data_IF_579315850369
#
_entry.id   IF_579315850369
#
_cell.length_a   1.000
_cell.length_b   1.000
_cell.length_c   1.000
_cell.angle_alpha   90.00
_cell.angle_beta   90.00
_cell.angle_gamma   90.00
#
_symmetry.space_group_name_H-M   'P 1'
#
loop_
_entity.id
_entity.type
_entity.pdbx_description
1 polymer ?
#
# COMPACT_ATOMS: atom_id res chain seq x y z
N UNK A 1 11.49 -14.60 53.26
CA UNK A 1 12.13 -13.47 52.88
C UNK A 1 12.20 -14.25 51.41
N UNK A 2 11.91 -14.06 50.27
CA UNK A 2 12.47 -14.52 49.28
C UNK A 2 12.81 -13.40 47.98
N UNK A 3 14.24 -12.77 48.04
CA UNK A 3 14.44 -12.41 46.92
C UNK A 3 13.74 -12.23 45.31
N UNK A 4 13.44 -11.04 45.12
CA UNK A 4 12.91 -11.12 43.95
C UNK A 4 14.59 -10.69 42.87
N UNK A 5 14.43 -11.51 42.14
CA UNK A 5 15.54 -11.83 40.99
C UNK A 5 14.89 -11.33 39.85
N UNK A 6 15.46 -10.18 39.52
CA UNK A 6 15.33 -9.05 38.24
C UNK A 6 16.22 -9.77 37.12
N UNK A 7 15.10 -10.47 36.09
CA UNK A 7 15.47 -11.39 34.57
C UNK A 7 15.86 -10.48 33.99
N UNK A 8 16.38 -8.67 34.19
CA UNK A 8 16.98 -7.89 33.34
C UNK A 8 18.42 -7.51 32.94
N UNK A 9 19.14 -8.82 33.19
CA UNK A 9 20.08 -8.81 32.59
C UNK A 9 20.31 -10.19 31.61
N UNK A 10 20.06 -9.20 30.47
CA UNK A 10 20.16 -9.86 29.17
C UNK A 10 20.97 -8.92 28.72
N UNK A 11 22.39 -8.59 28.65
CA UNK A 11 23.55 -8.12 28.05
C UNK A 11 23.45 -8.67 26.91
N UNK A 12 23.38 -8.11 25.65
CA UNK A 12 23.24 -8.25 24.66
C UNK A 12 24.87 -8.66 23.86
N UNK A 13 25.28 -9.68 23.48
CA UNK A 13 26.51 -10.24 23.09
C UNK A 13 26.63 -9.66 21.77
N UNK A 14 27.78 -8.53 21.56
CA UNK A 14 27.50 -8.27 20.08
C UNK A 14 27.38 -6.77 19.78
N UNK A 15 26.42 -6.15 20.37
CA UNK A 15 25.95 -4.66 19.85
C UNK A 15 27.23 -3.91 19.88
N UNK A 16 27.99 -4.16 19.68
CA UNK A 16 29.50 -2.91 19.59
C UNK A 16 30.07 -3.72 18.48
N UNK A 17 30.04 -4.81 17.07
CA UNK A 17 31.19 -4.72 16.71
C UNK A 17 30.49 -4.12 15.26
N UNK A 18 29.29 -3.98 14.81
CA UNK A 18 29.20 -3.74 13.45
C UNK A 18 28.01 -2.53 13.23
N UNK A 19 28.00 -1.51 13.61
CA UNK A 19 27.07 -0.68 13.31
C UNK A 19 27.74 0.37 12.46
N UNK A 20 27.54 -0.47 10.90
CA UNK A 20 27.99 0.39 10.49
C UNK A 20 26.32 0.02 9.06
N UNK A 21 25.63 0.95 9.34
CA UNK A 21 24.57 1.02 7.89
C UNK A 21 25.17 1.10 6.42
N UNK A 22 25.20 -0.02 5.75
CA UNK A 22 25.64 -0.30 4.56
C UNK A 22 24.82 -1.75 3.74
N UNK A 23 24.04 -2.50 3.88
CA UNK A 23 23.58 -3.31 2.91
C UNK A 23 22.20 -3.74 3.11
N UNK A 24 21.67 -4.72 1.85
CA UNK A 24 20.30 -5.12 1.82
C UNK A 24 20.12 -5.95 3.28
N UNK A 25 21.56 -7.06 4.02
CA UNK A 25 21.43 -7.61 4.42
C UNK A 25 21.35 -7.08 6.02
N UNK A 26 21.62 -6.01 6.21
CA UNK A 26 21.30 -5.41 7.32
C UNK A 26 19.83 -5.48 7.58
N UNK A 27 19.31 -5.04 6.68
CA UNK A 27 17.41 -4.36 6.54
C UNK A 27 16.78 -6.08 6.53
N UNK A 28 17.50 -7.07 6.15
CA UNK A 28 16.64 -8.36 6.32
C UNK A 28 17.15 -8.96 7.77
N UNK A 29 18.25 -8.55 8.59
CA UNK A 29 18.43 -9.00 9.78
C UNK A 29 17.75 -8.19 10.50
N UNK A 30 17.75 -6.68 10.72
CA UNK A 30 16.59 -6.00 11.38
C UNK A 30 15.44 -6.50 11.30
N UNK A 31 14.80 -7.09 10.33
CA UNK A 31 13.20 -7.29 9.99
C UNK A 31 13.05 -8.91 11.20
N UNK A 32 14.09 -9.70 10.96
CA UNK A 32 14.18 -11.55 11.48
C UNK A 32 14.62 -10.83 13.09
N UNK A 33 15.17 -9.92 13.78
CA UNK A 33 15.31 -9.52 14.74
C UNK A 33 14.00 -8.68 14.99
N UNK A 34 13.41 -7.95 14.43
CA UNK A 34 11.89 -7.09 14.75
C UNK A 34 11.01 -8.23 15.22
N UNK A 35 10.83 -9.40 14.14
CA UNK A 35 9.99 -10.17 14.16
C UNK A 35 10.01 -11.16 15.81
N UNK A 36 11.23 -11.33 15.83
CA UNK A 36 11.65 -12.35 17.15
C UNK A 36 11.24 -11.82 18.50
N UNK A 37 11.59 -10.01 18.43
CA UNK A 37 11.62 -9.26 19.68
C UNK A 37 9.92 -9.39 19.65
N UNK A 38 9.33 -9.09 18.49
CA UNK A 38 7.54 -8.86 18.63
C UNK A 38 6.86 -10.07 19.32
N UNK A 39 7.30 -11.56 18.62
CA UNK A 39 6.73 -12.73 19.56
C UNK A 39 7.46 -13.17 20.71
N UNK A 40 8.32 -12.73 21.30
CA UNK A 40 8.80 -12.82 22.84
C UNK A 40 8.51 -11.76 23.46
N UNK A 41 7.88 -10.65 23.20
CA UNK A 41 6.72 -9.46 23.66
C UNK A 41 5.39 -9.94 23.80
N UNK A 42 4.63 -10.56 23.02
CA UNK A 42 3.48 -11.07 22.92
C UNK A 42 3.52 -12.12 23.79
N UNK A 43 4.71 -12.87 23.77
CA UNK A 43 4.26 -13.97 24.92
C UNK A 43 5.09 -14.15 26.31
N UNK A 44 5.59 -12.52 26.43
CA UNK A 44 5.74 -12.41 27.90
C UNK A 44 4.57 -11.11 28.06
N UNK A 45 3.57 -10.73 27.41
CA UNK A 45 2.62 -10.21 27.94
C UNK A 45 1.40 -10.94 27.99
N UNK A 46 1.28 -12.12 27.55
CA UNK A 46 0.45 -13.09 27.55
C UNK A 46 0.77 -13.95 29.02
N UNK A 47 1.58 -14.14 29.11
CA UNK A 47 2.13 -14.76 30.12
C UNK A 47 1.97 -14.19 31.88
N UNK A 48 2.64 -12.76 31.69
CA UNK A 48 1.87 -11.71 32.57
C UNK A 48 0.49 -11.83 32.84
N UNK A 49 -0.73 -11.21 31.61
CA UNK A 49 -1.96 -11.61 31.86
C UNK A 49 -2.63 -12.33 31.90
N UNK A 50 -1.47 -13.92 32.31
CA UNK A 50 -2.11 -15.03 32.61
C UNK A 50 -1.50 -15.31 34.68
N UNK A 51 -0.57 -14.80 34.31
CA UNK A 51 -0.15 -14.80 35.93
C UNK A 51 -1.08 -13.84 37.28
N UNK A 52 -1.23 -12.55 36.25
CA UNK A 52 -2.31 -11.43 36.77
C UNK A 52 -3.90 -12.33 36.77
N UNK A 53 -4.65 -13.27 36.12
CA UNK A 53 -5.62 -13.91 35.91
C UNK A 53 -5.78 -15.21 37.23
N UNK A 54 -4.76 -15.67 37.52
CA UNK A 54 -4.33 -16.89 38.51
C UNK A 54 -4.09 -15.88 39.78
N UNK A 55 -3.74 -14.80 40.31
CA UNK A 55 -3.82 -14.34 41.49
C UNK A 55 -4.91 -13.45 41.56
N UNK A 56 -5.80 -13.07 41.15
CA UNK A 56 -7.16 -12.85 41.53
C UNK A 56 -8.24 -13.73 42.06
N UNK A 57 -9.02 -13.78 43.37
CA UNK A 57 -9.66 -13.95 43.76
C UNK A 57 -11.02 -13.52 42.87
N UNK A 58 -11.68 -14.70 42.65
CA UNK A 58 -13.06 -14.39 41.67
C UNK A 58 -13.54 -13.38 41.60
N UNK A 59 -13.11 -12.57 40.40
CA UNK A 59 -13.59 -11.25 40.11
C UNK A 59 -14.98 -11.59 39.52
N UNK A 60 -16.17 -11.06 40.38
CA UNK A 60 -17.18 -10.83 39.88
C UNK A 60 -17.38 -9.81 38.68
N UNK A 61 -17.78 -10.37 37.88
CA UNK A 61 -17.78 -9.51 36.62
C UNK A 61 -18.81 -8.38 36.92
N UNK A 62 -17.72 -7.34 36.42
CA UNK A 62 -18.41 -5.97 36.82
C UNK A 62 -18.96 -5.57 35.46
N UNK A 63 -20.01 -4.86 35.42
CA UNK A 63 -21.09 -4.59 34.14
C UNK A 63 -20.23 -3.63 32.57
N UNK A 64 -19.27 -3.54 33.39
CA UNK A 64 -18.05 -2.77 32.41
C UNK A 64 -17.41 -3.62 31.47
N UNK A 65 -17.19 -4.76 32.04
CA UNK A 65 -16.84 -6.17 31.06
C UNK A 65 -17.60 -6.69 29.98
N UNK A 66 -19.00 -6.92 30.33
CA UNK A 66 -20.11 -7.15 29.34
C UNK A 66 -19.76 -5.64 28.07
N UNK A 67 -20.00 -4.43 28.62
CA UNK A 67 -20.33 -3.31 28.01
C UNK A 67 -19.14 -3.51 26.74
N UNK A 68 -17.96 -3.80 27.18
CA UNK A 68 -16.40 -3.92 26.43
C UNK A 68 -16.70 -5.32 25.77
N UNK A 69 -17.45 -6.34 26.21
CA UNK A 69 -17.56 -7.61 24.95
C UNK A 69 -18.51 -7.39 24.13
N UNK A 70 -19.62 -6.41 24.48
CA UNK A 70 -20.42 -6.25 23.17
C UNK A 70 -19.51 -4.85 22.01
N UNK A 71 -18.79 -4.56 22.88
CA UNK A 71 -17.96 -3.61 21.75
C UNK A 71 -17.21 -4.21 20.89
N UNK A 72 -16.47 -5.35 21.55
CA UNK A 72 -15.52 -5.63 20.81
C UNK A 72 -16.00 -6.76 19.44
N UNK A 73 -17.47 -7.44 20.08
CA UNK A 73 -18.33 -8.34 19.47
C UNK A 73 -18.44 -7.29 18.11
N UNK A 74 -19.13 -5.69 18.62
CA UNK A 74 -19.64 -5.25 16.90
C UNK A 74 -18.41 -4.29 16.59
N UNK A 75 -17.67 -4.07 16.43
CA UNK A 75 -16.30 -4.07 15.84
C UNK A 75 -15.67 -4.67 15.25
N UNK A 76 -16.10 -6.02 15.82
CA UNK A 76 -15.54 -7.41 15.06
C UNK A 76 -16.28 -7.29 13.78
N UNK A 77 -17.59 -7.76 13.77
CA UNK A 77 -18.81 -7.66 13.01
C UNK A 77 -18.67 -6.25 11.72
N UNK A 78 -18.63 -4.96 12.32
CA UNK A 78 -18.27 -4.04 11.65
C UNK A 78 -17.17 -4.24 10.48
N UNK A 79 -15.46 -5.07 11.39
CA UNK A 79 -14.84 -5.37 10.40
C UNK A 79 -14.59 -6.61 9.33
N UNK A 80 -15.68 -7.10 9.85
CA UNK A 80 -15.73 -8.50 8.21
C UNK A 80 -16.73 -7.56 7.66
N UNK A 81 -17.90 -6.63 7.95
CA UNK A 81 -18.44 -5.86 6.77
C UNK A 81 -17.37 -5.37 6.01
N UNK A 82 -16.86 -4.70 6.29
CA UNK A 82 -15.67 -3.51 5.72
C UNK A 82 -15.13 -4.53 5.05
N UNK A 83 -14.62 -5.45 5.32
CA UNK A 83 -13.70 -6.69 4.95
C UNK A 83 -14.18 -7.33 3.33
N UNK A 84 -15.95 -7.28 3.92
CA UNK A 84 -16.66 -8.15 2.41
C UNK A 84 -17.14 -5.95 1.95
N UNK A 85 -16.82 -5.41 2.27
CA UNK A 85 -17.29 -3.96 0.61
C UNK A 85 -16.05 -3.81 0.33
N UNK A 86 -15.08 -4.17 0.97
CA UNK A 86 -13.54 -3.87 -0.06
C UNK A 86 -13.36 -5.26 -0.75
N UNK A 87 -13.45 -6.55 -0.16
CA UNK A 87 -13.24 -7.25 -1.59
C UNK A 87 -14.40 -7.65 -2.79
N UNK A 88 -15.65 -6.49 -2.72
CA UNK A 88 -16.62 -6.81 -4.03
C UNK A 88 -15.97 -5.27 -4.68
N UNK A 89 -15.59 -4.35 -3.86
CA UNK A 89 -14.96 -3.62 -4.95
C UNK A 89 -13.98 -3.75 -5.84
N UNK A 90 -12.87 -4.69 -5.03
CA UNK A 90 -11.68 -4.99 -5.67
C UNK A 90 -12.00 -5.62 -7.21
N UNK A 91 -12.86 -6.34 -6.95
CA UNK A 91 -13.40 -7.37 -8.09
C UNK A 91 -14.58 -6.26 -9.20
N UNK A 92 -14.55 -5.38 -8.98
CA UNK A 92 -15.76 -4.32 -9.77
C UNK A 92 -14.30 -3.71 -10.14
N UNK A 93 -13.11 -3.12 -9.46
CA UNK A 93 -11.94 -2.32 -10.26
C UNK A 93 -11.15 -3.25 -11.07
N UNK A 94 -10.93 -4.10 -10.94
CA UNK A 94 -10.49 -5.00 -11.68
C UNK A 94 -11.51 -5.96 -12.96
N UNK A 95 -12.04 -5.64 -12.90
CA UNK A 95 -13.42 -5.81 -14.01
C UNK A 95 -13.21 -4.80 -14.87
N UNK A 96 -13.21 -3.29 -14.24
CA UNK A 96 -13.29 -2.30 -14.96
C UNK A 96 -11.38 -1.73 -15.62
N UNK A 97 -11.12 -2.69 -14.93
CA UNK A 97 -9.85 -2.28 -15.55
C UNK A 97 -9.23 -3.69 -16.81
N UNK A 98 -9.93 -4.62 -16.90
CA UNK A 98 -9.91 -5.47 -17.57
C UNK A 98 -10.60 -4.99 -19.03
N UNK A 99 -12.30 -4.40 -18.81
CA UNK A 99 -12.70 -3.66 -20.02
C UNK A 99 -11.87 -2.09 -20.63
N UNK A 100 -11.38 -1.51 -19.27
CA UNK A 100 -10.18 -0.39 -20.50
C UNK A 100 -9.28 -0.86 -21.45
N UNK A 101 -8.47 -2.04 -20.82
CA UNK A 101 -7.68 -2.49 -21.34
C UNK A 101 -7.96 -3.25 -22.46
N UNK A 102 -8.91 -3.73 -22.95
CA UNK A 102 -9.45 -4.19 -23.72
C UNK A 102 -9.84 -2.87 -24.90
N UNK A 103 -11.19 -2.44 -24.68
CA UNK A 103 -10.96 -0.91 -25.62
C UNK A 103 -9.81 -0.31 -25.45
N UNK A 104 -9.13 -0.08 -25.34
CA UNK A 104 -7.16 0.62 -25.56
C UNK A 104 -7.18 0.18 -26.67
N UNK A 105 -6.74 -1.34 -27.11
CA UNK A 105 -5.86 -2.79 -27.30
C UNK A 105 -6.88 -2.67 -28.61
N UNK A 106 -8.64 -2.86 -28.50
CA UNK A 106 -9.64 -2.06 -29.84
C UNK A 106 -9.34 -1.11 -30.63
N UNK A 107 -9.03 -0.01 -29.85
CA UNK A 107 -8.90 1.50 -30.85
C UNK A 107 -7.21 1.57 -31.52
N UNK A 108 -6.41 0.82 -30.56
CA UNK A 108 -5.01 0.93 -31.41
C UNK A 108 -4.97 -0.19 -32.74
N UNK A 109 -5.63 -1.13 -32.44
CA UNK A 109 -5.86 -2.32 -33.45
C UNK A 109 -6.82 -1.16 -34.88
N UNK A 110 -7.92 -0.61 -34.69
CA UNK A 110 -8.85 0.56 -35.53
C UNK A 110 -7.43 1.37 -36.01
N UNK A 111 -6.60 1.92 -35.37
CA UNK A 111 -5.62 2.92 -35.86
C UNK A 111 -4.86 2.47 -36.69
N UNK A 112 -4.03 1.10 -36.34
CA UNK A 112 -2.98 0.52 -37.00
C UNK A 112 -3.93 0.11 -38.46
N UNK A 113 -5.12 -0.33 -38.43
CA UNK A 113 -6.33 -0.69 -39.83
C UNK A 113 -5.80 0.56 -40.74
N UNK A 114 -7.01 1.77 -40.05
CA UNK A 114 -6.80 2.85 -40.79
C UNK A 114 -5.36 3.89 -40.96
N UNK A 115 -4.54 3.73 -40.35
CA UNK A 115 -2.90 3.96 -41.08
C UNK A 115 -2.63 3.01 -42.41
N UNK A 116 -2.77 1.60 -42.28
CA UNK A 116 -2.41 0.68 -43.70
C UNK A 116 -3.63 0.99 -44.41
N UNK A 117 -4.71 1.31 -44.90
CA UNK A 117 -5.72 1.70 -44.95
C UNK A 117 -5.27 3.01 -45.78
N UNK A 118 -4.62 4.10 -45.37
CA UNK A 118 -4.50 5.44 -45.51
C UNK A 118 -3.29 5.10 -46.76
N UNK A 119 -2.27 4.25 -45.96
CA UNK A 119 -1.00 4.12 -47.01
C UNK A 119 -1.29 3.51 -48.06
N UNK A 120 -2.04 2.74 -48.52
CA UNK A 120 -2.52 1.55 -49.51
C UNK A 120 -2.97 2.62 -50.08
N UNK A 121 -3.75 3.77 -49.76
CA UNK A 121 -5.03 4.93 -50.65
C UNK A 121 -4.05 5.73 -51.31
N UNK A 122 -2.82 6.60 -51.11
CA UNK A 122 -1.50 7.51 -51.34
C UNK A 122 -1.43 6.84 -53.02
N UNK A 123 -1.78 8.10 -53.79
CA UNK A 123 -1.93 7.89 -55.43
C UNK A 123 -3.11 7.77 -55.63
N UNK A 124 -4.00 6.63 -55.00
CA UNK A 124 -4.49 5.85 -55.97
C UNK A 124 -6.47 6.42 -55.06
N UNK A 125 -5.95 6.86 -54.42
CA UNK A 125 -7.48 7.51 -53.73
C UNK A 125 -7.78 8.86 -54.32
N UNK A 126 -8.78 9.76 -54.78
CA UNK A 126 -9.21 11.28 -54.64
C UNK A 126 -8.93 11.71 -53.58
N UNK A 127 -8.24 12.77 -53.48
CA UNK A 127 -7.29 13.61 -52.56
C UNK A 127 -8.68 13.95 -51.14
N UNK A 128 -9.93 13.93 -51.23
CA UNK A 128 -11.06 14.33 -50.44
C UNK A 128 -10.99 12.96 -49.49
N UNK A 129 -10.81 12.21 -49.80
CA UNK A 129 -11.22 10.71 -49.63
C UNK A 129 -9.62 10.84 -48.62
N UNK A 130 -8.59 10.72 -48.89
CA UNK A 130 -7.04 11.32 -48.52
C UNK A 130 -7.48 12.30 -46.90
N UNK A 131 -7.88 13.01 -47.33
CA UNK A 131 -8.13 14.03 -46.16
C UNK A 131 -8.92 13.28 -44.97
N UNK A 132 -10.05 12.68 -45.98
CA UNK A 132 -10.67 12.36 -44.55
C UNK A 132 -10.29 11.68 -43.45
N UNK A 133 -9.39 10.42 -44.04
CA UNK A 133 -8.47 9.22 -43.66
C UNK A 133 -7.37 9.81 -42.89
N UNK A 134 -6.65 10.76 -43.76
CA UNK A 134 -6.15 11.68 -42.48
C UNK A 134 -6.57 12.06 -41.29
N UNK A 135 -7.68 12.62 -41.37
CA UNK A 135 -8.25 13.23 -40.02
C UNK A 135 -8.82 12.49 -38.89
N UNK A 136 -9.02 10.78 -39.91
CA UNK A 136 -9.76 10.09 -38.45
C UNK A 136 -8.38 9.33 -38.09
N UNK A 137 -7.35 9.39 -38.63
CA UNK A 137 -5.77 8.57 -38.39
C UNK A 137 -5.44 9.52 -37.08
N UNK A 138 -5.56 10.53 -37.30
CA UNK A 138 -5.21 12.04 -36.45
C UNK A 138 -6.54 12.07 -35.21
N UNK A 139 -7.45 11.59 -34.84
CA UNK A 139 -8.56 11.39 -34.30
C UNK A 139 -8.41 10.01 -33.29
N UNK A 140 -7.95 9.31 -34.47
CA UNK A 140 -8.15 7.84 -33.36
C UNK A 140 -6.46 8.09 -32.41
N UNK A 141 -6.16 8.75 -32.93
CA UNK A 141 -4.31 8.46 -32.53
C UNK A 141 -4.24 9.64 -30.94
N UNK A 142 -5.27 10.76 -31.34
CA UNK A 142 -5.73 11.60 -29.90
C UNK A 142 -6.65 11.04 -28.92
N UNK A 143 -7.25 9.68 -29.89
CA UNK A 143 -8.33 8.62 -28.70
C UNK A 143 -7.60 8.13 -28.01
N UNK A 144 -6.44 7.33 -29.00
CA UNK A 144 -5.66 6.49 -27.86
C UNK A 144 -4.84 7.32 -26.86
N UNK A 145 -3.79 8.72 -26.92
CA UNK A 145 -3.75 9.31 -26.31
C UNK A 145 -3.97 9.51 -24.96
N UNK A 146 -5.88 9.84 -25.68
CA UNK A 146 -6.64 10.62 -24.61
C UNK A 146 -6.92 9.31 -23.30
N UNK A 147 -7.20 7.97 -23.93
CA UNK A 147 -7.02 6.51 -23.05
C UNK A 147 -6.35 6.51 -22.29
N UNK A 148 -4.87 6.11 -22.80
CA UNK A 148 -3.61 6.34 -22.03
C UNK A 148 -3.85 6.89 -21.31
N UNK A 149 -3.53 8.07 -21.27
CA UNK A 149 -3.35 9.23 -20.15
C UNK A 149 -4.53 9.51 -19.21
N UNK A 150 -5.75 8.69 -19.44
CA UNK A 150 -6.59 8.31 -18.41
C UNK A 150 -6.58 6.98 -17.58
N UNK A 151 -5.87 6.19 -18.08
CA UNK A 151 -5.50 4.74 -17.23
C UNK A 151 -4.57 5.16 -16.56
N UNK A 152 -3.44 5.81 -16.89
CA UNK A 152 -2.23 6.96 -15.72
C UNK A 152 -2.89 7.34 -15.08
N UNK A 153 -3.44 8.44 -15.31
CA UNK A 153 -4.39 9.31 -14.58
C UNK A 153 -5.11 8.06 -13.15
N UNK A 154 -5.79 7.01 -13.25
CA UNK A 154 -6.15 6.00 -12.31
C UNK A 154 -5.84 5.23 -11.85
N UNK A 155 -4.42 4.88 -12.06
CA UNK A 155 -3.37 4.18 -11.68
C UNK A 155 -2.33 4.64 -10.75
N UNK A 156 -2.06 6.35 -10.60
CA UNK A 156 -1.47 7.24 -10.04
C UNK A 156 -2.63 7.70 -8.77
N UNK A 157 -4.00 7.76 -9.24
CA UNK A 157 -4.97 8.45 -8.00
C UNK A 157 -5.37 6.74 -7.33
N UNK A 158 -4.79 5.93 -7.59
CA UNK A 158 -5.15 4.43 -6.94
C UNK A 158 -3.77 4.21 -6.03
N UNK A 159 -2.49 4.73 -6.79
CA UNK A 159 -1.47 4.72 -5.74
C UNK A 159 -1.39 5.65 -4.72
N UNK A 160 -1.95 6.91 -5.28
CA UNK A 160 -1.98 7.77 -3.96
C UNK A 160 -3.12 7.50 -2.61
N UNK A 161 -3.66 7.12 -2.83
CA UNK A 161 -5.33 6.57 -1.94
C UNK A 161 -4.42 5.55 -0.99
N UNK A 162 -3.46 4.82 -1.82
CA UNK A 162 -3.24 3.36 -1.22
C UNK A 162 -2.26 4.01 0.14
N UNK A 163 -1.25 5.09 -0.45
CA UNK A 163 -0.50 5.48 0.45
C UNK A 163 -1.31 6.67 2.05
N UNK A 164 -2.74 7.42 1.47
CA UNK A 164 -3.07 8.02 2.31
C UNK A 164 -3.73 6.85 3.32
N UNK A 165 -3.81 5.66 3.20
CA UNK A 165 -4.45 4.70 4.12
C UNK A 165 -3.44 4.17 5.02
N UNK A 166 -1.98 4.23 4.49
CA UNK A 166 -1.30 4.26 5.79
C UNK A 166 -1.11 5.14 6.07
N UNK A 167 -1.14 5.30 7.43
CA UNK A 167 -1.42 6.64 8.42
C UNK A 167 -0.16 7.61 8.26
N UNK A 168 0.44 8.84 8.27
CA UNK A 168 1.40 9.49 8.97
C UNK A 168 2.30 9.13 9.30
N UNK A 169 3.01 8.20 9.47
CA UNK A 169 4.36 7.82 9.95
C UNK A 169 5.50 7.83 9.10
N UNK A 170 6.37 9.20 9.93
CA UNK A 170 7.47 9.42 8.94
C UNK A 170 7.83 10.12 8.01
N UNK A 171 7.35 11.35 8.21
CA UNK A 171 7.90 12.84 7.47
C UNK A 171 8.88 12.89 7.74
N UNK A 172 10.38 13.07 6.87
CA UNK A 172 11.24 12.83 7.10
C UNK A 172 11.95 14.17 7.09
N UNK A 173 11.97 14.64 8.00
CA UNK A 173 12.46 16.20 8.52
C UNK A 173 13.60 16.53 7.68
N UNK A 174 13.34 17.86 6.36
CA UNK A 174 14.52 18.26 5.89
C UNK A 174 15.23 18.65 6.80
N UNK A 175 16.40 18.78 6.95
CA UNK A 175 17.16 19.82 7.98
C UNK A 175 17.68 21.07 7.20
N UNK A 176 17.44 22.26 7.34
CA UNK A 176 17.06 23.37 7.26
C UNK A 176 18.47 23.40 7.69
N UNK A 177 19.40 23.27 6.74
CA UNK A 177 20.64 24.18 7.58
C UNK A 177 20.80 25.59 7.72
N UNK A 178 21.14 25.53 9.00
CA UNK A 178 21.60 27.07 9.65
C UNK A 178 22.79 27.38 9.33
N UNK A 179 23.27 27.22 8.16
CA UNK A 179 24.77 28.11 8.38
C UNK A 179 24.86 29.58 9.06
N UNK A 180 24.57 29.27 11.09
CA UNK A 180 25.46 30.26 11.46
C UNK A 180 27.33 29.84 11.18
N UNK A 181 27.61 31.49 10.22
CA UNK A 181 29.23 31.41 10.55
C UNK A 181 29.25 33.30 11.63
N UNK A 182 29.59 32.54 12.57
CA UNK A 182 30.39 33.44 13.30
C UNK A 182 31.96 33.53 13.63
N UNK A 183 32.62 34.44 13.00
CA UNK A 183 33.77 34.75 14.08
C UNK A 183 35.11 34.90 12.97
N UNK A 184 35.37 36.27 13.45
CA UNK A 184 36.63 37.10 13.21
C UNK A 184 36.81 37.72 11.55
#
# INVERSE_FOLDING_TARGET
MVLSQSNTDMEIPDLNAEAYAGSVDCLSFLEKFGRKWYAAGVQAGLAQAREEAEDRPEVTTTPRSQEDQILIASLVTCNEEMEKKMKGKEKDVESFKAVAIDAQERIMSAHAAVVSIRESAIGVAPYWLSDRLTSVVSELHDRVNECRARIDKACRDSKKRAREFEGPNGGSNKHRKHNGNAFD
#
